data_IF_556707953980
#
_entry.id   IF_556707953980
#
_cell.length_a   1.000
_cell.length_b   1.000
_cell.length_c   1.000
_cell.angle_alpha   90.00
_cell.angle_beta   90.00
_cell.angle_gamma   90.00
#
_symmetry.space_group_name_H-M   'P 1'
#
loop_
_entity.id
_entity.type
_entity.pdbx_description
1 polymer ?
#
# COMPACT_ATOMS: atom_id res chain seq x y z
N UNK A 1 -5.81 15.58 8.58
CA UNK A 1 -5.39 16.06 7.40
C UNK A 1 -5.11 14.10 6.37
N UNK A 2 -5.89 14.04 4.92
CA UNK A 2 -5.55 12.83 4.63
C UNK A 2 -4.53 12.86 4.37
N UNK A 3 -3.39 11.67 4.19
CA UNK A 3 -2.22 11.30 3.88
C UNK A 3 -2.32 11.11 2.09
N UNK A 4 -1.50 11.90 1.39
CA UNK A 4 -1.48 11.91 0.10
C UNK A 4 -0.95 10.61 -0.92
N UNK A 5 -0.73 10.38 -1.86
CA UNK A 5 -0.42 9.12 -2.49
C UNK A 5 0.92 9.24 -2.40
N UNK A 6 1.87 10.51 -2.45
CA UNK A 6 3.11 10.37 -2.51
C UNK A 6 3.64 9.88 -0.85
N UNK A 7 3.44 10.14 0.22
CA UNK A 7 3.37 9.65 1.64
C UNK A 7 2.95 8.15 1.71
N UNK A 8 2.06 7.36 0.75
CA UNK A 8 1.87 6.15 1.24
C UNK A 8 3.12 5.76 0.56
N UNK A 9 3.39 6.22 -0.39
CA UNK A 9 4.43 5.46 -1.66
C UNK A 9 5.82 5.54 -0.86
N UNK A 10 6.21 6.55 -0.55
CA UNK A 10 7.12 7.03 0.36
C UNK A 10 7.25 6.04 2.04
N UNK A 11 6.02 5.66 2.42
CA UNK A 11 6.26 4.57 3.70
C UNK A 11 6.72 3.42 3.23
N UNK A 12 5.51 3.04 2.20
CA UNK A 12 5.44 1.61 1.27
C UNK A 12 7.20 1.56 1.20
N UNK A 13 7.59 2.19 0.40
CA UNK A 13 9.35 2.09 -0.22
C UNK A 13 10.20 2.02 0.68
N UNK A 14 9.63 2.29 1.73
CA UNK A 14 10.73 2.57 3.08
C UNK A 14 10.99 1.03 3.70
N UNK A 15 9.91 0.33 3.58
CA UNK A 15 10.18 -1.31 3.99
C UNK A 15 9.82 -1.80 3.20
N UNK A 16 10.04 -1.69 1.35
CA UNK A 16 10.20 -2.22 0.26
C UNK A 16 10.68 -1.53 -0.53
N UNK A 17 11.70 -1.43 -0.57
CA UNK A 17 12.81 -0.63 -1.25
C UNK A 17 12.53 -1.31 -2.79
N UNK A 18 12.18 -2.28 -3.04
CA UNK A 18 12.09 -2.94 -4.31
C UNK A 18 10.74 -3.26 -5.01
N UNK A 19 9.66 -2.46 -4.06
CA UNK A 19 8.48 -2.78 -4.64
C UNK A 19 8.16 -1.68 -5.58
N UNK A 20 7.24 -2.23 -6.55
CA UNK A 20 6.56 -1.17 -7.50
C UNK A 20 5.26 -1.25 -6.79
N UNK A 21 5.18 0.32 -7.11
CA UNK A 21 4.11 0.77 -5.94
C UNK A 21 3.11 1.67 -7.52
N UNK A 22 2.02 1.06 -7.28
CA UNK A 22 1.09 2.43 -8.27
C UNK A 22 -0.28 2.42 -7.36
N UNK A 23 -0.28 3.91 -7.05
CA UNK A 23 -1.45 4.43 -6.22
C UNK A 23 -2.49 5.15 -7.26
N UNK A 24 -3.30 4.88 -6.70
CA UNK A 24 -4.66 6.19 -7.78
C UNK A 24 -5.60 6.81 -6.66
N UNK A 25 -5.71 7.94 -7.44
CA UNK A 25 -6.73 8.50 -6.64
C UNK A 25 -8.54 8.52 -6.88
N UNK A 26 -9.25 7.51 -6.30
CA UNK A 26 -10.39 7.01 -7.22
C UNK A 26 -11.36 8.06 -7.33
N UNK A 27 -11.58 8.65 -6.61
CA UNK A 27 -12.30 9.68 -6.24
C UNK A 27 -11.84 11.59 -6.53
N UNK A 28 -10.91 11.94 -6.53
CA UNK A 28 -10.43 12.70 -6.94
C UNK A 28 -10.09 14.06 -5.48
N UNK A 29 -10.48 13.09 -4.47
CA UNK A 29 -10.89 14.05 -3.35
C UNK A 29 -9.54 13.75 -2.17
N UNK A 30 -8.49 13.34 -2.79
CA UNK A 30 -7.60 12.75 -1.82
C UNK A 30 -7.95 11.80 -0.44
N UNK A 31 -8.86 10.80 -0.78
CA UNK A 31 -9.26 10.25 0.26
C UNK A 31 -10.03 9.06 -0.26
N UNK A 32 -10.35 8.27 -1.07
CA UNK A 32 -10.48 7.04 -1.79
C UNK A 32 -9.53 6.84 -2.77
N UNK A 33 -8.40 5.90 -2.31
CA UNK A 33 -7.22 5.92 -3.24
C UNK A 33 -7.04 4.23 -3.44
N UNK A 34 -7.13 3.46 -4.59
CA UNK A 34 -6.03 2.43 -5.35
C UNK A 34 -5.01 2.19 -4.95
N UNK A 35 -4.57 0.92 -4.13
CA UNK A 35 -2.97 0.98 -4.19
C UNK A 35 -2.72 -0.16 -4.77
N UNK A 36 -1.73 -0.26 -5.79
CA UNK A 36 -1.49 -2.08 -6.09
C UNK A 36 -0.09 -2.00 -6.08
N UNK A 37 0.60 -2.92 -5.42
CA UNK A 37 1.87 -3.10 -4.63
C UNK A 37 2.38 -4.32 -5.42
N UNK A 38 3.54 -4.45 -5.72
CA UNK A 38 4.57 -5.41 -6.05
C UNK A 38 5.82 -5.88 -4.95
N UNK A 39 6.06 -6.72 -4.75
CA UNK A 39 7.17 -6.82 -3.87
C UNK A 39 7.90 -7.94 -3.98
N UNK A 40 8.95 -8.67 -3.57
CA UNK A 40 9.77 -9.95 -3.40
C UNK A 40 9.25 -10.03 -2.42
N UNK A 41 8.92 -9.27 -1.33
CA UNK A 41 8.75 -9.90 0.05
C UNK A 41 7.64 -10.86 0.19
N UNK A 42 6.64 -10.45 -0.69
CA UNK A 42 5.60 -11.40 -1.04
C UNK A 42 5.49 -11.94 -1.15
N UNK A 43 6.35 -12.86 -1.94
CA UNK A 43 6.62 -14.17 -2.26
C UNK A 43 6.18 -15.40 -1.31
N UNK A 44 4.93 -16.31 -1.63
CA UNK A 44 5.26 -17.37 -0.24
C UNK A 44 4.20 -16.70 0.81
N UNK A 45 3.48 -15.52 0.76
CA UNK A 45 3.02 -14.74 1.41
C UNK A 45 1.50 -15.04 1.24
N UNK A 46 0.55 -15.10 2.38
CA UNK A 46 -1.18 -15.05 1.72
C UNK A 46 -1.38 -13.76 1.35
N UNK A 47 -2.42 -13.40 0.84
CA UNK A 47 -3.51 -12.02 0.83
C UNK A 47 -3.26 -11.54 2.13
N UNK A 48 -4.10 -12.22 2.78
CA UNK A 48 -3.94 -11.37 4.41
C UNK A 48 -2.36 -10.60 5.10
N UNK A 49 -1.65 -12.21 4.97
CA UNK A 49 -0.29 -11.57 5.64
C UNK A 49 0.71 -10.27 4.65
N UNK A 50 0.19 -10.51 3.16
CA UNK A 50 0.52 -9.26 2.11
C UNK A 50 -0.14 -7.83 2.60
N UNK A 51 -1.52 -8.08 2.64
CA UNK A 51 -1.65 -6.66 3.73
C UNK A 51 -1.40 -5.85 4.43
N UNK A 52 -1.31 -7.13 5.97
CA UNK A 52 -0.72 -6.65 6.91
C UNK A 52 0.80 -6.27 7.18
N UNK A 53 1.61 -6.71 5.84
CA UNK A 53 2.94 -6.14 5.81
C UNK A 53 2.73 -4.46 5.41
N UNK A 54 1.68 -4.28 4.33
CA UNK A 54 1.68 -3.06 4.15
C UNK A 54 1.34 -2.31 5.59
N UNK A 55 -0.25 -2.62 5.48
CA UNK A 55 -0.61 -1.83 7.16
C UNK A 55 0.39 -1.53 8.03
N UNK A 56 1.51 -2.37 8.14
CA UNK A 56 2.57 -2.25 9.24
C UNK A 56 3.54 -1.25 8.59
N UNK A 57 3.81 -1.26 7.03
CA UNK A 57 4.88 -0.50 6.81
C UNK A 57 3.92 1.15 6.87
N UNK A 58 2.72 1.10 6.67
CA UNK A 58 1.89 2.61 6.93
C UNK A 58 2.19 2.73 8.54
N UNK A 59 2.67 2.25 9.49
CA UNK A 59 2.87 2.74 11.14
C UNK A 59 1.49 2.96 11.81
N UNK A 60 0.66 2.55 11.64
CA UNK A 60 -0.52 2.70 11.91
C UNK A 60 -1.40 3.91 11.76
N UNK A 61 -0.70 4.42 10.44
CA UNK A 61 -1.45 5.56 10.28
C UNK A 61 -2.65 5.61 9.53
N UNK A 62 -3.03 4.29 9.15
CA UNK A 62 -4.27 4.00 8.73
C UNK A 62 -5.26 3.84 9.38
N UNK A 63 -5.42 4.08 10.30
CA UNK A 63 -6.71 4.45 11.61
C UNK A 63 -7.50 5.86 11.22
N UNK A 64 -8.62 5.69 10.63
CA UNK A 64 -9.64 6.22 10.33
C UNK A 64 -9.14 6.89 8.73
N UNK A 65 -7.79 6.68 8.13
CA UNK A 65 -7.84 7.78 6.99
C UNK A 65 -7.56 6.26 5.95
N UNK A 66 -7.27 5.83 5.97
CA UNK A 66 -7.24 4.63 4.80
C UNK A 66 -7.94 3.20 5.15
N UNK A 67 -9.16 3.48 6.03
CA UNK A 67 -9.96 2.48 5.70
C UNK A 67 -10.84 2.54 4.33
N UNK A 68 -10.99 3.56 3.50
CA UNK A 68 -10.95 3.75 2.13
C UNK A 68 -9.78 3.44 1.09
N UNK A 69 -8.86 2.37 1.66
CA UNK A 69 -7.47 2.40 0.92
C UNK A 69 -8.12 0.54 -0.12
N UNK A 70 -8.21 0.51 -1.51
CA UNK A 70 -8.79 -0.56 -1.84
C UNK A 70 -7.05 -1.10 -2.28
N UNK A 71 -6.39 -1.84 -0.88
CA UNK A 71 -5.02 -2.47 -1.77
C UNK A 71 -5.08 -3.86 -2.11
N UNK A 72 -4.19 -3.88 -3.64
CA UNK A 72 -4.40 -5.30 -4.30
C UNK A 72 -2.40 -5.22 -4.01
N UNK A 73 -2.08 -6.94 -3.65
CA UNK A 73 -0.01 -7.10 -3.04
C UNK A 73 -0.56 -8.31 -4.52
N UNK A 74 0.75 -8.01 -4.69
CA UNK A 74 1.21 -9.42 -5.69
C UNK A 74 3.14 -9.36 -5.43
N UNK A 75 3.42 -10.71 -5.47
CA UNK A 75 4.85 -10.76 -5.83
C UNK A 75 4.68 -10.78 -6.93
N UNK A 76 6.30 -10.12 -7.36
CA UNK A 76 7.09 -10.15 -9.09
C UNK A 76 6.09 -11.17 -9.62
N UNK A 77 6.30 -11.02 -11.13
CA UNK A 77 6.71 -12.25 -11.88
C UNK A 77 8.18 -12.08 -12.10
N UNK A 78 8.52 -13.42 -11.96
CA UNK A 78 9.70 -13.42 -12.60
C UNK A 78 9.71 -14.67 -14.11
#
# INVERSE_FOLDING_TARGET
MPMDSNEIERLIKAKFPQAEITIRDLAGDGDHFAAHIVAPEFKGKTRVQQHKMIYDALEGRMGGVLHALALTTAPPKD
#
